data_IF_255751899128
#
_entry.id   IF_255751899128
#
_cell.length_a   1.000
_cell.length_b   1.000
_cell.length_c   1.000
_cell.angle_alpha   90.00
_cell.angle_beta   90.00
_cell.angle_gamma   90.00
#
_symmetry.space_group_name_H-M   'P 1'
#
loop_
_entity.id
_entity.type
_entity.pdbx_description
1 polymer ?
#
# COMPACT_ATOMS: atom_id res chain seq x y z
N UNK A 1 41.20 0.31 27.08
CA UNK A 1 41.35 0.91 25.91
C UNK A 1 40.75 -0.29 25.54
N UNK A 2 40.07 -0.76 24.19
CA UNK A 2 39.54 -1.21 23.56
C UNK A 2 38.35 -2.09 24.10
N UNK A 3 37.24 -0.99 23.50
CA UNK A 3 35.73 -1.53 23.15
C UNK A 3 35.48 -2.48 21.73
N UNK A 4 35.16 -3.84 21.88
CA UNK A 4 35.09 -3.88 20.84
C UNK A 4 33.21 -3.72 20.13
N UNK A 5 33.26 -2.86 19.35
CA UNK A 5 31.61 -2.63 18.88
C UNK A 5 31.42 -4.27 18.52
N UNK A 6 29.92 -4.34 18.66
CA UNK A 6 29.30 -5.65 17.42
C UNK A 6 28.26 -4.91 16.46
N UNK A 7 29.29 -5.16 15.07
CA UNK A 7 28.52 -4.49 14.18
C UNK A 7 26.79 -5.30 14.11
N UNK A 8 26.06 -3.94 13.69
CA UNK A 8 24.60 -4.20 13.84
C UNK A 8 24.31 -5.22 12.76
N UNK A 9 24.27 -6.32 13.10
CA UNK A 9 23.42 -7.88 12.16
C UNK A 9 22.26 -6.98 11.96
N UNK A 10 22.06 -6.68 10.20
CA UNK A 10 21.09 -5.93 9.72
C UNK A 10 20.05 -7.27 9.78
N UNK A 11 18.98 -6.94 10.64
CA UNK A 11 18.24 -8.03 10.72
C UNK A 11 16.93 -8.18 9.72
N UNK A 12 17.29 -9.16 9.31
CA UNK A 12 16.53 -9.61 8.07
C UNK A 12 15.00 -10.04 8.97
N UNK A 13 14.07 -9.15 9.16
CA UNK A 13 12.71 -9.09 9.35
C UNK A 13 12.48 -10.21 8.61
N UNK A 14 11.48 -11.20 9.17
CA UNK A 14 10.84 -12.81 8.83
C UNK A 14 9.81 -12.08 7.98
N UNK A 15 9.75 -11.22 6.79
CA UNK A 15 8.81 -11.24 5.71
C UNK A 15 8.02 -12.38 5.62
N UNK A 16 7.06 -12.90 6.66
CA UNK A 16 6.11 -13.58 6.24
C UNK A 16 5.39 -13.01 4.58
N UNK A 17 5.59 -13.86 3.95
CA UNK A 17 4.65 -13.39 2.72
C UNK A 17 3.16 -13.13 3.16
N UNK A 18 2.84 -11.59 3.60
CA UNK A 18 1.58 -11.48 3.13
C UNK A 18 1.02 -11.22 2.01
N UNK A 19 0.60 -12.05 1.33
CA UNK A 19 -0.26 -12.93 0.21
C UNK A 19 -1.10 -11.46 0.47
N UNK A 20 -1.65 -10.92 1.28
CA UNK A 20 -3.49 -10.08 1.31
C UNK A 20 -3.87 -10.91 1.50
N UNK A 21 -5.29 -10.31 1.94
CA UNK A 21 -6.68 -10.67 1.37
C UNK A 21 -7.26 -10.44 -0.11
N UNK A 22 -7.84 -12.13 -0.59
CA UNK A 22 -7.64 -11.89 -2.10
C UNK A 22 -8.37 -10.81 -2.60
N UNK A 23 -7.68 -10.19 -3.57
CA UNK A 23 -8.29 -9.08 -4.44
C UNK A 23 -8.63 -9.66 -5.90
N UNK A 24 -9.79 -8.61 -6.54
CA UNK A 24 -10.08 -9.19 -7.82
C UNK A 24 -8.85 -8.01 -8.51
N UNK A 25 -8.71 -8.57 -9.73
CA UNK A 25 -7.99 -7.86 -10.73
C UNK A 25 -8.46 -6.27 -10.91
N UNK A 26 -9.77 -6.09 -10.99
CA UNK A 26 -10.22 -4.89 -10.88
C UNK A 26 -10.75 -4.35 -9.79
N UNK A 27 -11.18 -4.01 -8.81
CA UNK A 27 -11.60 -3.26 -7.35
C UNK A 27 -12.04 -1.65 -7.93
N UNK A 28 -13.42 -1.55 -7.08
CA UNK A 28 -13.75 -0.20 -6.86
C UNK A 28 -14.28 0.06 -5.83
N UNK A 29 -13.45 1.32 -4.92
CA UNK A 29 -13.92 1.44 -3.91
C UNK A 29 -14.63 2.85 -3.67
N UNK A 30 -15.43 2.97 -2.61
CA UNK A 30 -16.09 4.21 -2.17
C UNK A 30 -15.50 4.40 -1.32
N UNK A 31 -15.14 5.67 -1.21
CA UNK A 31 -14.09 6.43 -0.43
C UNK A 31 -15.17 7.39 0.62
N UNK A 32 -14.93 7.41 1.89
CA UNK A 32 -15.42 8.95 2.53
C UNK A 32 -15.48 10.01 1.81
N UNK A 33 -16.49 10.55 1.91
CA UNK A 33 -16.99 11.85 0.79
C UNK A 33 -17.16 11.59 -0.69
N UNK A 34 -17.64 10.40 -0.71
CA UNK A 34 -18.21 9.50 -2.07
C UNK A 34 -17.92 9.53 -3.37
N UNK A 35 -16.15 9.92 -3.22
CA UNK A 35 -15.57 9.82 -4.44
C UNK A 35 -15.27 8.43 -4.54
N UNK A 36 -14.55 7.61 -5.66
CA UNK A 36 -14.21 6.41 -5.89
C UNK A 36 -12.61 6.81 -5.90
N UNK A 37 -11.96 5.18 -5.49
CA UNK A 37 -10.69 4.79 -5.94
C UNK A 37 -11.35 3.50 -6.70
N UNK A 38 -10.64 3.60 -8.02
CA UNK A 38 -10.21 2.62 -9.03
C UNK A 38 -9.25 1.90 -8.70
N UNK A 39 -9.00 0.60 -8.03
CA UNK A 39 -7.32 -0.37 -8.43
C UNK A 39 -7.40 -1.30 -9.48
N UNK A 40 -6.65 -1.39 -10.15
CA UNK A 40 -5.73 -2.19 -11.18
C UNK A 40 -4.94 -2.97 -10.23
N UNK A 41 -5.03 -4.37 -10.12
CA UNK A 41 -4.27 -5.57 -9.23
C UNK A 41 -2.97 -6.05 -10.05
N UNK A 42 -1.78 -5.32 -9.73
CA UNK A 42 -0.61 -6.11 -10.92
C UNK A 42 0.11 -7.25 -9.89
N UNK A 43 0.96 -7.77 -10.18
CA UNK A 43 1.61 -8.82 -9.30
C UNK A 43 2.36 -8.34 -8.29
N UNK A 44 3.14 -7.47 -8.11
CA UNK A 44 3.66 -6.58 -7.36
C UNK A 44 3.60 -5.07 -6.91
N UNK A 45 2.54 -4.67 -7.79
CA UNK A 45 2.17 -3.39 -7.70
C UNK A 45 0.63 -2.70 -8.37
N UNK A 46 0.27 -2.37 -8.00
CA UNK A 46 -1.05 -1.35 -8.41
C UNK A 46 -0.73 -0.26 -9.17
N UNK A 47 -1.94 -0.18 -10.26
CA UNK A 47 -2.47 1.18 -10.52
C UNK A 47 -3.27 1.26 -10.66
N UNK A 48 -3.74 2.89 -9.84
CA UNK A 48 -5.03 3.22 -9.34
C UNK A 48 -5.21 4.71 -9.94
N UNK A 49 -6.71 4.66 -10.03
CA UNK A 49 -7.57 6.27 -10.11
C UNK A 49 -7.42 6.39 -8.88
N UNK A 50 -6.84 7.57 -7.96
CA UNK A 50 -7.45 8.15 -6.96
C UNK A 50 -8.34 8.99 -6.82
N UNK A 51 -9.27 9.52 -5.70
CA UNK A 51 -10.08 10.15 -5.36
C UNK A 51 -10.27 11.45 -6.05
N UNK A 52 -9.06 12.09 -6.92
CA UNK A 52 -9.07 13.68 -7.32
C UNK A 52 -8.97 13.17 -9.08
N UNK A 53 -9.18 11.99 -9.39
CA UNK A 53 -9.14 11.47 -10.52
C UNK A 53 -7.33 11.42 -10.93
N UNK A 54 -6.50 11.49 -10.27
CA UNK A 54 -5.41 11.12 -10.38
C UNK A 54 -4.56 9.94 -10.83
N UNK A 55 -4.28 9.18 -11.71
CA UNK A 55 -3.68 8.00 -12.66
C UNK A 55 -2.06 7.49 -10.77
N UNK A 56 -2.33 6.70 -10.46
CA UNK A 56 -0.97 6.70 -9.98
C UNK A 56 -0.83 5.46 -9.94
N UNK A 57 0.70 5.02 -10.17
CA UNK A 57 1.06 3.94 -10.26
C UNK A 57 1.97 3.14 -8.16
N UNK A 58 1.82 2.30 -7.90
CA UNK A 58 2.15 2.52 -6.65
C UNK A 58 2.89 0.53 -6.36
N UNK A 59 3.97 0.84 -6.33
CA UNK A 59 4.87 -0.39 -6.53
C UNK A 59 4.27 -1.18 -4.78
N UNK A 60 4.36 -2.63 -3.97
CA UNK A 60 4.37 -3.07 -3.10
C UNK A 60 5.60 -2.97 -2.06
N UNK A 61 5.28 -2.16 -0.91
CA UNK A 61 6.20 -1.77 0.07
C UNK A 61 5.47 -2.07 1.02
N UNK A 62 6.54 -3.53 2.16
CA UNK A 62 8.10 -3.98 1.24
C UNK A 62 7.59 -4.75 -0.16
N UNK A 63 8.13 -5.14 -0.95
CA UNK A 63 8.16 -5.87 -2.24
C UNK A 63 7.91 -7.33 -2.43
N UNK A 64 8.00 -7.90 -1.35
CA UNK A 64 7.10 -9.18 -0.81
C UNK A 64 5.58 -9.16 0.03
N UNK A 65 5.30 -7.80 -0.12
CA UNK A 65 3.32 -8.08 0.49
C UNK A 65 2.46 -7.63 -0.56
N UNK A 66 1.55 -7.93 -0.35
CA UNK A 66 0.22 -7.79 -1.03
C UNK A 66 -1.28 -6.78 -0.90
N UNK A 67 -0.92 -6.44 0.66
CA UNK A 67 -1.76 -5.66 1.38
C UNK A 67 -1.23 -4.26 1.12
N UNK A 68 0.02 -3.88 1.23
CA UNK A 68 1.16 -2.80 1.75
C UNK A 68 1.63 -2.02 0.14
N UNK A 69 1.39 -0.95 -0.67
CA UNK A 69 1.64 -0.21 -1.89
C UNK A 69 2.12 1.34 -1.62
N UNK A 70 3.16 1.81 -2.12
CA UNK A 70 3.36 3.08 -1.95
C UNK A 70 4.67 3.70 -2.32
N UNK A 71 4.55 4.95 -2.88
CA UNK A 71 5.69 5.37 -3.21
C UNK A 71 5.41 7.02 -2.81
N UNK A 72 6.42 7.55 -2.30
CA UNK A 72 6.30 8.94 -2.10
C UNK A 72 5.61 10.17 -3.34
N UNK A 73 4.31 10.65 -3.03
CA UNK A 73 4.13 11.34 -1.69
C UNK A 73 2.77 10.26 -1.52
N UNK A 74 2.88 9.09 -1.82
CA UNK A 74 1.04 8.58 -1.38
C UNK A 74 1.45 6.77 -0.85
N UNK A 75 0.40 6.53 -0.37
CA UNK A 75 0.48 5.18 0.11
C UNK A 75 -1.01 4.50 -0.07
N UNK A 76 -1.36 3.14 0.09
CA UNK A 76 -1.91 2.54 -0.04
C UNK A 76 -2.15 1.27 0.90
N UNK A 77 -3.24 1.21 1.67
CA UNK A 77 -3.15 -0.20 2.57
C UNK A 77 -4.73 -0.67 1.93
N UNK A 78 -4.25 -1.93 1.60
CA UNK A 78 -5.69 -3.06 1.16
C UNK A 78 -5.81 -4.13 2.53
N UNK A 79 -7.06 -4.07 2.89
CA UNK A 79 -7.35 -5.32 3.53
C UNK A 79 -9.30 -5.66 3.30
N UNK A 80 -9.04 -6.64 2.75
CA UNK A 80 -10.04 -7.29 2.30
C UNK A 80 -11.18 -6.36 1.47
N UNK A 81 -11.96 -6.36 1.73
CA UNK A 81 -13.02 -4.96 0.94
C UNK A 81 -12.67 -3.47 1.65
N UNK A 82 -11.91 -2.99 2.78
CA UNK A 82 -10.93 -2.32 2.66
C UNK A 82 -10.25 -1.70 2.40
N UNK A 83 -10.21 -0.13 2.41
CA UNK A 83 -8.67 0.30 1.47
C UNK A 83 -8.74 1.73 2.42
N UNK A 84 -7.58 1.72 2.59
CA UNK A 84 -6.92 3.11 3.60
C UNK A 84 -6.03 4.27 1.96
N UNK A 85 -6.24 5.15 1.65
CA UNK A 85 -5.51 5.37 0.74
C UNK A 85 -5.60 6.73 1.37
N UNK A 86 -3.33 7.51 1.14
CA UNK A 86 -2.95 8.49 1.68
C UNK A 86 -2.15 8.96 0.40
N UNK A 87 -2.31 10.62 0.65
CA UNK A 87 -1.77 11.47 -0.16
C UNK A 87 -0.89 12.37 0.24
N UNK A 88 0.28 12.78 0.88
CA UNK A 88 0.87 13.90 1.33
C UNK A 88 0.40 14.95 1.22
N UNK A 89 -0.22 16.02 2.09
CA UNK A 89 -1.04 17.01 2.05
C UNK A 89 -2.29 16.82 2.47
N UNK A 90 -2.80 15.75 2.09
CA UNK A 90 -4.56 15.29 2.53
C UNK A 90 -4.35 14.57 3.44
N UNK A 91 -5.64 14.49 4.09
CA UNK A 91 -6.35 13.64 5.00
C UNK A 91 -6.13 12.16 4.77
N UNK A 92 -6.08 11.57 5.24
CA UNK A 92 -6.23 9.97 4.72
C UNK A 92 -7.63 9.38 4.63
N UNK A 93 -8.24 9.08 3.49
CA UNK A 93 -9.12 8.33 3.53
C UNK A 93 -9.73 6.89 3.52
N UNK A 94 -10.79 6.67 4.27
CA UNK A 94 -10.57 5.29 4.31
C UNK A 94 -12.26 5.09 3.19
N UNK A 95 -12.23 3.98 2.69
CA UNK A 95 -12.75 3.21 1.38
C UNK A 95 -12.98 1.69 1.12
N UNK A 96 -14.40 1.77 0.76
CA UNK A 96 -14.67 0.34 0.92
C UNK A 96 -15.39 -0.13 -0.41
N UNK A 97 -15.28 -1.28 -0.78
CA UNK A 97 -15.62 -2.11 -2.38
C UNK A 97 -17.01 -2.34 -1.90
#
# INVERSE_FOLDING_TARGET
>A
MSGSSPLATETALSSTPDLGSPQPKHAAYRCEGGATLMIDNRITAVSLVDPDGDMVELPAAPASQRSRYGQTPYALVLDGNEALYMKSGKEPVNCRR
#
